data_IF_499370042181
#
_entry.id   IF_499370042181
#
_cell.length_a   1.000
_cell.length_b   1.000
_cell.length_c   1.000
_cell.angle_alpha   90.00
_cell.angle_beta   90.00
_cell.angle_gamma   90.00
#
_symmetry.space_group_name_H-M   'P 1'
#
loop_
_entity.id
_entity.type
_entity.pdbx_description
1 polymer ?
#
# COMPACT_ATOMS: atom_id res chain seq x y z
N UNK A 1 -15.07 -19.85 -24.71
CA UNK A 1 -13.30 -19.22 -24.94
C UNK A 1 -13.52 -19.52 -23.62
N UNK A 2 -12.71 -19.71 -23.01
CA UNK A 2 -11.86 -19.91 -21.82
C UNK A 2 -10.43 -18.62 -21.56
N UNK A 3 -11.10 -17.52 -21.43
CA UNK A 3 -9.42 -16.95 -21.72
C UNK A 3 -8.96 -17.17 -20.04
N UNK A 4 -7.80 -17.64 -20.43
CA UNK A 4 -6.83 -17.93 -19.10
C UNK A 4 -6.03 -16.46 -19.33
N UNK A 5 -6.61 -16.03 -18.39
CA UNK A 5 -6.23 -14.56 -18.31
C UNK A 5 -5.27 -14.49 -17.49
N UNK A 6 -4.05 -14.70 -17.72
CA UNK A 6 -3.08 -15.30 -17.26
C UNK A 6 -2.23 -14.07 -16.09
N UNK A 7 -2.96 -14.26 -15.01
CA UNK A 7 -2.76 -13.36 -14.05
C UNK A 7 -1.65 -12.90 -13.70
N UNK A 8 -0.84 -11.65 -14.12
CA UNK A 8 0.09 -10.51 -14.01
C UNK A 8 0.20 -10.39 -12.88
N UNK A 9 1.83 -10.73 -11.77
CA UNK A 9 1.84 -10.43 -10.29
C UNK A 9 1.91 -8.42 -10.37
N UNK A 10 1.20 -8.08 -9.68
CA UNK A 10 1.72 -6.56 -9.47
C UNK A 10 2.89 -5.82 -8.78
N UNK A 11 3.02 -6.82 -8.08
CA UNK A 11 5.11 -6.42 -7.82
C UNK A 11 5.73 -6.13 -8.90
N UNK A 12 5.90 -7.55 -9.25
CA UNK A 12 6.90 -7.64 -10.51
C UNK A 12 6.60 -8.06 -11.70
N UNK A 13 5.58 -7.82 -12.29
CA UNK A 13 5.33 -8.05 -13.82
C UNK A 13 5.12 -9.13 -14.21
N UNK A 14 5.51 -10.58 -13.43
CA UNK A 14 5.76 -11.81 -13.86
C UNK A 14 4.42 -12.56 -13.88
N UNK A 15 4.00 -13.32 -14.93
CA UNK A 15 2.86 -14.20 -15.06
C UNK A 15 2.81 -15.09 -13.98
N UNK A 16 1.49 -15.41 -13.28
CA UNK A 16 1.41 -16.36 -12.33
C UNK A 16 1.34 -17.82 -13.20
N UNK A 17 2.11 -18.82 -12.92
CA UNK A 17 1.87 -20.06 -13.26
C UNK A 17 0.86 -20.77 -12.23
N UNK A 18 -0.23 -20.89 -11.88
CA UNK A 18 -0.91 -21.48 -10.86
C UNK A 18 -2.06 -20.36 -10.17
N UNK A 19 -1.84 -20.86 -8.56
CA UNK A 19 -2.94 -20.03 -7.71
C UNK A 19 -2.25 -19.33 -7.38
N UNK A 20 -1.81 -17.56 -7.92
CA UNK A 20 -1.25 -16.78 -7.20
C UNK A 20 -1.83 -16.09 -5.85
N UNK A 21 -1.76 -15.30 -5.31
CA UNK A 21 -1.97 -14.56 -3.93
C UNK A 21 -3.05 -13.09 -4.50
N UNK A 22 -3.97 -13.67 -3.96
CA UNK A 22 -4.99 -12.08 -4.18
C UNK A 22 -4.88 -11.36 -2.50
N UNK A 23 -4.91 -9.76 -3.11
CA UNK A 23 -5.42 -9.18 -2.26
C UNK A 23 -5.36 -7.55 -2.99
N UNK A 24 -6.51 -6.97 -2.16
CA UNK A 24 -7.46 -5.90 -2.52
C UNK A 24 -7.81 -6.33 -4.37
N UNK A 25 -8.10 -7.06 -4.97
CA UNK A 25 -7.83 -7.10 -6.56
C UNK A 25 -6.90 -7.40 -7.46
N UNK A 26 -5.78 -7.36 -6.47
CA UNK A 26 -4.35 -7.32 -6.82
C UNK A 26 -3.94 -8.77 -6.71
N UNK A 27 -3.28 -9.31 -7.93
CA UNK A 27 -2.49 -10.72 -8.12
C UNK A 27 -1.56 -10.57 -7.44
N UNK A 28 -0.41 -11.49 -6.96
CA UNK A 28 0.79 -11.60 -6.56
C UNK A 28 1.58 -13.14 -6.66
N UNK A 29 2.74 -13.36 -7.39
CA UNK A 29 3.40 -14.45 -7.52
C UNK A 29 3.51 -15.06 -6.50
N UNK A 30 3.88 -14.26 -5.22
CA UNK A 30 4.77 -15.01 -4.04
C UNK A 30 4.10 -13.92 -3.12
N UNK A 31 4.49 -14.79 -1.40
CA UNK A 31 4.42 -13.75 -0.28
C UNK A 31 4.99 -12.79 -0.25
N UNK A 32 6.39 -12.69 -0.67
CA UNK A 32 7.33 -11.60 -0.84
C UNK A 32 6.56 -10.41 -1.75
N UNK A 33 6.18 -10.76 -2.94
CA UNK A 33 5.96 -9.50 -3.69
C UNK A 33 4.68 -8.94 -3.17
N UNK A 34 3.61 -9.30 -2.77
CA UNK A 34 2.67 -9.33 -1.33
C UNK A 34 3.00 -7.89 -0.61
N UNK A 35 4.00 -8.69 0.35
CA UNK A 35 4.79 -7.76 1.33
C UNK A 35 5.51 -6.18 0.58
N UNK A 36 5.97 -6.60 -0.16
CA UNK A 36 7.19 -5.23 -0.72
C UNK A 36 6.27 -4.51 -1.34
N UNK A 37 5.23 -5.04 -1.84
CA UNK A 37 3.80 -3.47 -2.47
C UNK A 37 3.13 -3.31 -1.65
N UNK A 38 2.95 -4.05 -0.61
CA UNK A 38 2.27 -3.92 1.08
C UNK A 38 2.92 -2.66 1.62
N UNK A 39 4.56 -2.86 1.58
CA UNK A 39 5.25 -1.98 2.19
C UNK A 39 5.55 -0.64 1.51
N UNK A 40 5.32 -0.75 -0.08
CA UNK A 40 5.61 0.63 -0.89
C UNK A 40 4.52 1.10 -0.84
N UNK A 41 2.83 0.91 -0.47
CA UNK A 41 1.67 1.26 -0.99
C UNK A 41 0.78 1.72 0.58
N UNK A 42 1.39 1.24 1.66
CA UNK A 42 1.58 1.76 2.99
C UNK A 42 1.79 3.36 2.50
N UNK A 43 1.13 3.96 2.56
CA UNK A 43 0.91 5.44 2.52
C UNK A 43 1.24 5.73 4.13
N UNK A 44 3.14 6.22 3.79
CA UNK A 44 3.37 6.95 5.34
C UNK A 44 2.33 7.47 6.22
N UNK A 45 1.63 6.77 6.68
CA UNK A 45 1.30 7.56 7.95
C UNK A 45 1.65 8.97 8.18
N UNK A 46 0.82 9.86 7.64
CA UNK A 46 1.87 11.51 7.79
C UNK A 46 1.77 10.80 9.66
N UNK A 47 3.09 11.15 10.50
CA UNK A 47 3.65 11.28 11.60
C UNK A 47 3.05 12.51 11.76
N UNK A 48 1.47 12.16 12.65
CA UNK A 48 0.65 13.87 12.67
C UNK A 48 1.72 14.55 13.25
N UNK A 49 1.72 15.98 12.26
CA UNK A 49 2.12 17.06 12.56
C UNK A 49 2.01 17.47 14.15
N UNK A 50 3.23 17.04 14.78
CA UNK A 50 3.78 17.57 16.27
C UNK A 50 3.45 18.96 16.32
N UNK A 51 2.86 19.42 16.07
CA UNK A 51 2.96 21.11 15.80
C UNK A 51 3.36 21.45 17.31
N UNK A 52 4.74 22.20 17.15
CA UNK A 52 5.16 22.93 18.69
C UNK A 52 4.03 23.39 19.27
N UNK A 53 3.98 23.28 20.65
CA UNK A 53 2.83 23.95 21.63
C UNK A 53 2.18 25.56 21.28
N UNK A 54 4.33 26.43 21.17
CA UNK A 54 3.96 27.43 20.92
C UNK A 54 3.13 27.85 19.50
N UNK A 55 2.72 27.17 18.57
CA UNK A 55 2.04 26.97 17.73
C UNK A 55 0.57 26.76 17.52
N UNK A 56 0.06 26.05 18.62
CA UNK A 56 -1.23 26.13 19.47
C UNK A 56 -1.58 27.36 20.20
N UNK A 57 -0.49 27.96 21.16
CA UNK A 57 -1.24 29.32 21.48
C UNK A 57 -0.82 30.38 20.72
N UNK A 58 -0.46 30.39 19.34
CA UNK A 58 -0.78 31.70 18.40
C UNK A 58 -1.72 31.02 17.45
N UNK A 59 -2.51 29.84 17.16
CA UNK A 59 -3.55 29.65 16.39
C UNK A 59 -5.07 29.77 17.09
N UNK A 60 -4.87 29.44 18.37
CA UNK A 60 -6.14 29.49 19.39
C UNK A 60 -5.94 30.38 20.76
N UNK A 61 -5.38 31.07 20.19
CA UNK A 61 -4.81 32.38 21.14
C UNK A 61 -6.03 33.19 22.36
N UNK A 62 -5.99 32.68 23.23
CA UNK A 62 -6.36 33.81 24.79
C UNK A 62 -8.00 33.45 24.61
N UNK A 63 -8.48 33.00 25.60
CA UNK A 63 -9.33 33.74 26.48
C UNK A 63 -8.47 33.70 27.96
#
# INVERSE_FOLDING_TARGET
MISLISKRCANCGKRIRGRGLEWRGKYFCSKRCKKEYRERHKGKKRKGIFLPRDTFDAIYGRR
#
